data_IF_723482648315
#
_entry.id   IF_723482648315
#
_cell.length_a   1.000
_cell.length_b   1.000
_cell.length_c   1.000
_cell.angle_alpha   90.00
_cell.angle_beta   90.00
_cell.angle_gamma   90.00
#
_symmetry.space_group_name_H-M   'P 1'
#
loop_
_entity.id
_entity.type
_entity.pdbx_description
1 polymer ?
#
# COMPACT_ATOMS: atom_id res chain seq x y z
N UNK A 1 -0.03 6.56 1.06
CA UNK A 1 -0.62 5.69 2.27
C UNK A 1 -1.95 6.64 2.98
N UNK A 2 -1.55 7.38 4.03
CA UNK A 2 -2.20 7.69 4.87
C UNK A 2 -3.74 7.81 4.37
N UNK A 3 -3.78 8.71 3.55
CA UNK A 3 -5.30 9.51 3.26
C UNK A 3 -5.74 7.90 3.03
N UNK A 4 -5.04 6.88 1.76
CA UNK A 4 -6.31 6.21 1.30
C UNK A 4 -6.35 4.77 2.93
N UNK A 5 -5.80 5.07 3.80
CA UNK A 5 -6.16 4.11 5.10
C UNK A 5 -6.86 4.88 6.04
N UNK A 6 -7.27 6.60 6.02
CA UNK A 6 -8.07 7.02 6.50
C UNK A 6 -9.37 7.12 5.74
N UNK A 7 -9.34 7.11 4.23
CA UNK A 7 -10.92 6.40 3.74
C UNK A 7 -11.16 5.58 3.88
N UNK A 8 -10.22 3.70 3.43
CA UNK A 8 -10.71 2.45 4.28
C UNK A 8 -11.40 2.95 5.87
N UNK A 9 -11.09 3.37 6.72
CA UNK A 9 -11.66 3.57 8.09
C UNK A 9 -12.82 4.00 7.97
N UNK A 10 -13.20 5.63 7.11
CA UNK A 10 -14.71 6.01 7.40
C UNK A 10 -15.29 5.84 6.10
N UNK A 11 -15.32 5.09 4.93
CA UNK A 11 -15.88 4.56 4.26
C UNK A 11 -16.88 3.63 4.78
N UNK A 12 -18.36 3.47 4.85
CA UNK A 12 -18.69 2.35 5.35
C UNK A 12 -19.06 1.28 4.13
N UNK A 13 -18.99 1.74 2.77
CA UNK A 13 -19.46 0.89 1.93
C UNK A 13 -17.82 -0.20 1.70
N UNK A 14 -16.50 0.36 1.94
CA UNK A 14 -15.29 -0.07 2.22
C UNK A 14 -14.94 -1.39 2.97
N UNK A 15 -15.03 -2.65 2.49
CA UNK A 15 -14.42 -3.20 4.03
C UNK A 15 -12.86 -3.63 3.61
N UNK A 16 -12.22 -3.55 2.44
CA UNK A 16 -10.84 -3.85 2.45
C UNK A 16 -10.27 -2.43 1.44
N UNK A 17 -8.55 -2.59 1.32
CA UNK A 17 -7.84 -1.86 0.76
C UNK A 17 -6.74 -3.04 0.73
N UNK A 18 -6.17 -2.39 -1.53
CA UNK A 18 -5.41 -3.08 -1.35
C UNK A 18 -4.04 -1.75 -1.68
N UNK A 19 -2.89 -1.39 -0.89
CA UNK A 19 -1.66 -0.54 -1.03
C UNK A 19 -0.77 -1.41 -1.94
N UNK A 20 -0.62 -0.79 -3.22
CA UNK A 20 0.94 -1.40 -3.89
C UNK A 20 1.96 0.30 -4.18
N UNK A 21 2.95 -0.48 -3.29
CA UNK A 21 3.99 0.17 -3.35
C UNK A 21 5.51 -0.41 -3.53
N UNK A 22 6.27 0.84 -4.18
CA UNK A 22 7.94 0.44 -4.34
C UNK A 22 8.65 0.70 -2.89
N UNK A 23 7.76 2.14 -2.06
CA UNK A 23 8.75 2.15 -1.22
C UNK A 23 8.88 1.40 0.02
N UNK A 24 10.38 1.13 0.08
CA UNK A 24 10.33 0.82 1.85
C UNK A 24 10.02 0.68 2.58
N UNK A 25 9.59 2.13 2.90
CA UNK A 25 9.83 2.56 4.13
C UNK A 25 8.17 2.24 4.46
N UNK A 26 7.33 1.65 3.65
CA UNK A 26 5.59 1.71 3.79
C UNK A 26 5.73 0.09 4.80
N UNK A 27 6.62 -0.93 3.86
CA UNK A 27 6.46 -2.04 5.39
C UNK A 27 7.06 -1.80 6.47
N UNK A 28 8.33 -0.88 7.04
CA UNK A 28 8.01 -0.15 8.19
C UNK A 28 7.20 0.14 8.97
N UNK A 29 6.75 1.62 8.59
CA UNK A 29 6.08 2.32 9.00
C UNK A 29 4.53 1.82 9.10
N UNK A 30 3.52 0.99 8.22
CA UNK A 30 2.49 0.46 8.17
C UNK A 30 1.59 0.27 9.19
N UNK A 31 2.83 -1.34 9.43
CA UNK A 31 2.16 -1.67 10.93
C UNK A 31 1.88 -0.71 12.39
N UNK A 32 2.68 -0.12 12.18
CA UNK A 32 2.93 1.06 13.36
C UNK A 32 2.10 2.13 13.26
N UNK A 33 1.49 3.02 12.07
CA UNK A 33 0.72 3.59 11.85
C UNK A 33 -0.61 2.70 12.01
N UNK A 34 -0.70 1.69 11.71
CA UNK A 34 -2.24 0.98 11.96
C UNK A 34 -2.52 0.72 13.49
N UNK A 35 -1.40 0.32 14.06
CA UNK A 35 -1.48 0.20 15.87
C UNK A 35 -1.79 1.92 16.37
N UNK A 36 -1.23 2.71 15.93
CA UNK A 36 -1.18 3.97 16.95
C UNK A 36 -3.13 4.99 16.38
N UNK A 37 -3.02 4.73 15.24
CA UNK A 37 -3.84 5.75 14.31
C UNK A 37 -5.50 4.52 13.46
N UNK A 38 -5.05 3.68 13.65
CA UNK A 38 -6.53 2.34 12.94
C UNK A 38 -6.42 1.44 13.60
N UNK A 39 -7.14 1.44 14.81
CA UNK A 39 -6.70 -0.27 15.93
C UNK A 39 -7.94 -0.98 14.94
N UNK A 40 -9.19 -0.38 14.49
CA UNK A 40 -9.75 -0.88 13.31
C UNK A 40 -9.65 -1.62 12.32
N UNK A 41 -8.32 -1.50 11.90
CA UNK A 41 -8.08 -1.91 10.16
C UNK A 41 -6.89 -3.24 10.72
N UNK A 42 -6.65 -4.08 10.50
CA UNK A 42 -5.89 -5.26 9.90
C UNK A 42 -5.24 -5.03 8.75
N UNK A 43 -3.96 -5.75 9.16
CA UNK A 43 -3.12 -6.13 8.02
C UNK A 43 -3.04 -7.68 7.98
N UNK A 44 -3.75 -8.10 6.79
CA UNK A 44 -4.28 -9.18 6.93
C UNK A 44 -3.01 -10.25 5.45
N UNK A 45 -2.56 -9.43 4.88
CA UNK A 45 -1.60 -9.88 3.96
C UNK A 45 -0.66 -9.43 3.70
N UNK A 46 0.54 -9.64 3.63
CA UNK A 46 1.97 -9.10 2.47
C UNK A 46 2.24 -9.59 1.68
N UNK A 47 2.71 -9.36 0.44
CA UNK A 47 2.74 -10.09 -0.72
C UNK A 47 3.81 -9.11 -1.43
N UNK A 48 4.07 -9.37 -2.71
CA UNK A 48 4.59 -8.84 -3.67
C UNK A 48 4.17 -9.84 -5.25
N UNK A 49 4.79 -8.75 -5.50
CA UNK A 49 4.47 -8.68 -7.68
C UNK A 49 5.53 -8.58 -8.10
N UNK A 50 6.47 -9.21 -8.99
CA UNK A 50 7.03 -8.22 -10.35
C UNK A 50 7.06 -7.30 -10.82
N UNK A 51 7.43 -5.84 -10.95
CA UNK A 51 7.18 -4.88 -11.53
C UNK A 51 6.76 -5.34 -13.28
N UNK A 52 5.68 -4.65 -13.84
CA UNK A 52 5.31 -5.08 -15.50
C UNK A 52 5.71 -3.87 -15.93
N UNK A 53 5.77 -4.06 -17.46
CA UNK A 53 5.89 -3.09 -18.65
C UNK A 53 4.43 -2.08 -18.27
N UNK A 54 3.70 -2.48 -17.71
CA UNK A 54 2.75 -1.14 -17.21
C UNK A 54 2.66 -0.57 -16.14
N UNK A 55 2.98 -0.92 -15.17
CA UNK A 55 3.77 -0.20 -14.00
C UNK A 55 4.79 1.04 -14.57
N UNK A 56 6.00 0.62 -15.36
CA UNK A 56 6.61 1.38 -15.69
C UNK A 56 6.17 2.22 -16.64
N UNK A 57 5.17 1.70 -17.51
CA UNK A 57 4.83 3.17 -18.40
C UNK A 57 3.59 4.35 -17.47
N UNK A 58 3.06 3.58 -16.47
CA UNK A 58 2.54 4.50 -15.49
C UNK A 58 3.71 5.56 -14.76
N UNK A 59 4.69 5.19 -14.58
CA UNK A 59 5.80 5.93 -14.30
C UNK A 59 6.65 7.09 -14.84
N UNK A 60 6.66 6.33 -16.32
CA UNK A 60 7.46 7.22 -17.19
C UNK A 60 7.44 8.49 -17.50
N UNK A 61 6.13 8.80 -16.66
CA UNK A 61 5.39 10.34 -17.03
C UNK A 61 5.34 11.41 -15.87
N UNK A 62 5.37 10.63 -14.62
CA UNK A 62 5.31 11.08 -13.49
C UNK A 62 6.96 11.13 -12.35
N UNK A 63 7.68 10.02 -12.82
CA UNK A 63 8.90 9.66 -11.90
C UNK A 63 10.13 9.87 -13.27
N UNK A 64 11.39 10.25 -12.23
CA UNK A 64 12.69 10.30 -12.97
C UNK A 64 13.07 8.34 -13.01
N UNK A 65 13.81 8.07 -13.88
CA UNK A 65 14.52 6.50 -13.92
C UNK A 65 14.97 6.28 -12.62
N UNK A 66 15.60 7.50 -12.39
CA UNK A 66 16.75 7.03 -11.09
C UNK A 66 15.35 6.86 -9.75
N UNK A 67 14.04 7.13 -9.34
CA UNK A 67 13.08 6.78 -8.63
C UNK A 67 12.62 5.58 -8.09
N UNK A 68 12.94 4.79 -9.49
CA UNK A 68 12.67 3.43 -9.39
C UNK A 68 13.64 2.08 -9.85
N UNK A 69 14.82 2.86 -9.90
CA UNK A 69 16.08 2.62 -10.87
C UNK A 69 16.35 0.94 -9.47
N UNK A 70 16.49 -0.12 -9.78
CA UNK A 70 16.73 -1.27 -9.55
C UNK A 70 15.54 -2.04 -8.21
N UNK A 71 14.19 -1.46 -8.76
CA UNK A 71 13.28 -1.62 -8.37
C UNK A 71 12.75 -2.74 -8.96
N UNK A 72 12.43 -4.32 -8.85
CA UNK A 72 12.36 -5.72 -9.23
C UNK A 72 10.50 -5.76 -8.88
N UNK A 73 10.47 -5.51 -7.77
CA UNK A 73 9.10 -6.30 -7.06
C UNK A 73 8.29 -5.10 -6.72
N UNK A 74 6.66 -4.67 -6.60
CA UNK A 74 6.16 -3.89 -6.08
C UNK A 74 5.01 -4.60 -4.79
N UNK A 75 5.77 -4.20 -3.52
CA UNK A 75 4.63 -4.38 -2.53
C UNK A 75 3.39 -4.36 -2.18
N UNK A 76 2.69 -5.46 -1.74
CA UNK A 76 1.56 -5.17 -2.27
C UNK A 76 0.64 -5.55 -0.41
N UNK A 77 -0.02 -4.59 0.44
CA UNK A 77 -0.67 -4.60 1.78
C UNK A 77 -1.89 -4.92 1.44
N UNK A 78 -2.29 -5.94 2.00
CA UNK A 78 -4.05 -5.78 2.11
C UNK A 78 -4.37 -5.98 3.70
N UNK A 79 -5.40 -5.09 3.46
CA UNK A 79 -5.78 -4.33 4.45
C UNK A 79 -7.58 -4.96 4.76
N UNK A 80 -7.89 -5.08 5.98
CA UNK A 80 -9.18 -5.54 6.18
C UNK A 80 -10.23 -4.29 7.24
N UNK A 81 -11.31 -4.11 7.39
CA UNK A 81 -11.93 -3.34 8.84
C UNK A 81 -11.83 -5.05 9.59
N UNK A 82 -11.60 -4.86 10.77
CA UNK A 82 -11.95 -5.61 11.79
C UNK A 82 -13.54 -5.50 11.86
N UNK A 83 -14.42 -6.98 11.68
CA UNK A 83 -15.63 -7.48 11.95
C UNK A 83 -15.58 -7.00 13.44
N UNK A 84 -16.86 -6.23 13.91
CA UNK A 84 -16.93 -6.49 15.05
C UNK A 84 -17.43 -7.80 16.21
#
# INVERSE_FOLDING_TARGET
>A
MRFAVNRLSEDKEMDGLIIETIEPSVARDLPAFLAHMHSDILLQKTDSRPVSDEDLNLWDGRFDEEDYEGIEHISRYHLIKKVG
#
